data_IF_306533028777
#
_entry.id   IF_306533028777
#
_cell.length_a   1.000
_cell.length_b   1.000
_cell.length_c   1.000
_cell.angle_alpha   90.00
_cell.angle_beta   90.00
_cell.angle_gamma   90.00
#
_symmetry.space_group_name_H-M   'P 1'
#
loop_
_entity.id
_entity.type
_entity.pdbx_description
1 polymer ?
#
# COMPACT_ATOMS: atom_id res chain seq x y z
N UNK A 1 -6.10 -3.21 2.41
CA UNK A 1 -5.77 -2.38 1.69
C UNK A 1 -3.68 -1.97 1.91
N UNK A 2 -3.03 -2.30 2.87
CA UNK A 2 -1.75 -2.58 2.75
C UNK A 2 -0.82 -3.38 1.99
N UNK A 3 -1.88 -4.41 1.42
CA UNK A 3 -1.09 -5.41 0.28
C UNK A 3 -1.09 -4.88 -0.97
N UNK A 4 -2.81 -3.76 -0.98
CA UNK A 4 -2.60 -3.04 -2.05
C UNK A 4 -1.55 -2.35 -2.62
N UNK A 5 -0.80 -1.44 -1.71
CA UNK A 5 -0.02 -0.65 -1.52
C UNK A 5 0.91 -1.06 -1.57
N UNK A 6 1.72 -2.09 -0.70
CA UNK A 6 3.04 -2.89 -1.52
C UNK A 6 3.03 -3.57 -3.19
N UNK A 7 2.27 -3.56 -3.72
CA UNK A 7 2.25 -4.03 -4.94
C UNK A 7 2.28 -2.79 -5.81
N UNK A 8 2.36 -1.57 -5.23
CA UNK A 8 2.06 0.09 -6.28
C UNK A 8 1.69 0.42 -7.29
N UNK A 9 0.32 -0.59 -6.67
CA UNK A 9 -0.89 0.21 -7.21
C UNK A 9 -1.23 1.40 -7.35
N UNK A 10 -2.21 1.91 -8.41
CA UNK A 10 -2.82 3.18 -8.66
C UNK A 10 -4.12 3.50 -7.54
N UNK A 11 -4.24 4.58 -7.25
CA UNK A 11 -5.81 4.94 -5.93
C UNK A 11 -6.92 4.01 -6.99
N UNK A 12 -6.98 4.21 -8.44
CA UNK A 12 -7.77 3.83 -8.41
C UNK A 12 -7.82 2.34 -8.80
N UNK A 13 -6.81 1.95 -9.38
CA UNK A 13 -7.22 -0.11 -9.20
C UNK A 13 -7.03 -0.32 -7.55
N UNK A 14 -6.66 0.53 -6.56
CA UNK A 14 -6.72 0.14 -5.48
C UNK A 14 -8.08 0.12 -4.89
N UNK A 15 -8.89 0.93 -5.33
CA UNK A 15 -10.55 1.60 -5.12
C UNK A 15 -10.96 0.45 -5.56
N UNK A 16 -11.10 0.20 -7.28
CA UNK A 16 -11.58 -0.85 -8.04
C UNK A 16 -11.40 -3.01 -7.33
N UNK A 17 -10.37 -2.68 -6.67
CA UNK A 17 -9.86 -4.01 -5.96
C UNK A 17 -11.04 -4.38 -4.69
N UNK A 18 -11.11 -3.00 -4.19
CA UNK A 18 -11.79 -3.27 -2.58
C UNK A 18 -13.19 -2.90 -2.51
N UNK A 19 -13.31 -2.12 -3.95
CA UNK A 19 -15.29 -2.23 -3.99
C UNK A 19 -15.26 -0.72 -3.34
N UNK A 20 -14.42 0.07 -2.84
CA UNK A 20 -14.70 1.15 -2.63
C UNK A 20 -14.46 2.76 -3.29
N UNK A 21 -14.61 3.84 -2.78
CA UNK A 21 -14.36 4.85 -4.27
C UNK A 21 -12.81 5.20 -3.62
N UNK A 22 -12.01 6.12 -4.54
CA UNK A 22 -10.47 6.13 -4.82
C UNK A 22 -10.42 7.29 -3.34
N UNK A 23 -11.51 8.31 -3.02
CA UNK A 23 -11.80 9.39 -2.01
C UNK A 23 -11.39 8.64 -0.68
N UNK A 24 -12.41 7.24 -0.47
CA UNK A 24 -11.81 6.19 0.90
C UNK A 24 -10.07 5.61 0.64
N UNK A 25 -9.66 5.17 -0.50
CA UNK A 25 -8.95 5.16 -0.46
C UNK A 25 -7.26 5.97 -0.04
N UNK A 26 -7.40 7.56 -0.36
CA UNK A 26 -6.47 8.98 0.15
C UNK A 26 -6.80 8.98 1.53
N UNK A 27 -8.08 8.63 2.18
CA UNK A 27 -8.23 8.80 3.43
C UNK A 27 -7.72 8.32 3.92
N UNK A 28 -7.47 6.88 3.86
CA UNK A 28 -6.67 5.69 4.57
C UNK A 28 -5.28 5.31 4.59
N UNK A 29 -4.63 6.05 3.42
CA UNK A 29 -3.41 6.39 2.91
C UNK A 29 -3.17 7.60 3.68
N UNK A 30 -3.42 8.32 4.08
CA UNK A 30 -3.47 9.46 4.67
C UNK A 30 -3.37 8.71 6.07
N UNK A 31 -4.17 8.39 6.89
CA UNK A 31 -4.20 8.35 8.29
C UNK A 31 -3.20 6.94 7.89
N UNK A 32 -2.52 5.85 7.34
CA UNK A 32 -1.60 5.23 7.67
C UNK A 32 -0.33 5.69 8.08
N UNK A 33 -0.21 7.19 6.91
CA UNK A 33 0.82 7.93 6.80
C UNK A 33 1.04 8.81 8.14
N UNK A 34 0.50 9.03 8.43
CA UNK A 34 0.14 9.47 10.11
C UNK A 34 0.67 8.50 10.99
N UNK A 35 0.25 7.35 10.95
CA UNK A 35 -0.03 6.36 12.15
C UNK A 35 1.62 5.74 11.97
N UNK A 36 2.38 6.18 10.58
CA UNK A 36 3.60 5.64 10.57
C UNK A 36 4.68 6.29 10.52
N UNK A 37 3.79 7.83 10.54
CA UNK A 37 5.32 9.22 10.64
C UNK A 37 5.91 9.24 8.67
N UNK A 38 5.46 8.91 7.66
CA UNK A 38 5.57 8.45 6.49
C UNK A 38 5.08 10.11 6.12
N UNK A 39 6.20 11.05 5.23
CA UNK A 39 5.92 11.64 4.65
C UNK A 39 5.33 11.97 3.06
N UNK A 40 5.24 10.27 2.89
CA UNK A 40 5.21 9.98 1.15
C UNK A 40 4.70 8.22 1.25
N UNK A 41 3.95 8.46 0.17
CA UNK A 41 3.23 7.00 -0.25
C UNK A 41 4.71 5.76 -0.76
N UNK A 42 5.76 6.19 -0.88
CA UNK A 42 6.88 5.41 -1.27
C UNK A 42 7.83 5.19 0.37
N UNK A 43 8.08 6.15 1.15
CA UNK A 43 8.28 6.01 2.41
C UNK A 43 7.70 5.07 3.33
N UNK A 44 6.28 4.75 3.34
CA UNK A 44 5.68 4.15 3.67
C UNK A 44 5.35 2.76 3.18
N UNK A 45 5.51 2.17 1.80
CA UNK A 45 5.88 1.24 1.40
C UNK A 45 7.03 0.72 1.85
N UNK A 46 8.03 1.23 1.84
CA UNK A 46 9.14 0.68 2.16
C UNK A 46 9.16 0.42 3.38
N UNK A 47 8.88 1.12 4.99
CA UNK A 47 8.49 0.63 6.16
C UNK A 47 7.26 -0.27 6.07
N UNK A 48 6.54 -0.42 5.23
CA UNK A 48 5.65 -1.58 5.62
C UNK A 48 6.57 -3.13 4.98
N UNK A 49 7.14 -2.73 3.94
CA UNK A 49 7.75 -4.19 3.20
C UNK A 49 9.14 -4.54 4.09
N UNK A 50 9.91 -3.37 4.99
CA UNK A 50 9.95 -3.93 6.31
C UNK A 50 9.75 -4.78 7.64
N UNK A 51 8.67 -4.20 7.79
CA UNK A 51 7.52 -4.48 8.87
C UNK A 51 7.22 -6.07 8.06
N UNK A 52 7.05 -6.14 7.01
CA UNK A 52 6.66 -7.78 6.66
C UNK A 52 7.68 -8.73 7.08
N UNK A 53 8.91 -7.93 6.61
CA UNK A 53 10.03 -8.70 6.49
C UNK A 53 10.29 -9.04 8.01
N UNK A 54 10.07 -8.20 8.80
CA UNK A 54 10.47 -8.51 10.09
C UNK A 54 9.40 -9.66 10.89
N UNK A 55 8.12 -9.49 10.16
CA UNK A 55 7.03 -10.47 10.61
C UNK A 55 7.21 -12.04 10.18
N UNK A 56 8.11 -12.09 9.39
CA UNK A 56 8.09 -13.78 8.58
C UNK A 56 7.28 -13.88 7.32
N UNK A 57 6.21 -12.88 7.21
CA UNK A 57 5.69 -13.50 6.06
C UNK A 57 6.84 -13.52 4.90
N UNK A 58 6.78 -13.97 3.98
CA UNK A 58 7.41 -14.32 2.47
C UNK A 58 7.43 -12.97 2.21
N UNK A 59 8.27 -12.07 1.36
CA UNK A 59 7.92 -11.03 0.24
C UNK A 59 7.07 -11.46 -0.83
N UNK A 60 5.85 -11.27 -0.90
CA UNK A 60 4.59 -11.13 -1.81
C UNK A 60 5.35 -10.84 -3.27
N UNK A 61 5.53 -11.68 -3.89
CA UNK A 61 6.18 -11.78 -5.21
C UNK A 61 5.41 -10.80 -5.99
N UNK A 62 6.23 -9.43 -6.33
CA UNK A 62 5.85 -8.16 -6.77
C UNK A 62 5.63 -8.88 -8.47
N UNK A 63 3.87 -9.25 -8.79
CA UNK A 63 3.46 -9.36 -10.17
C UNK A 63 3.50 -8.26 -10.76
N UNK A 64 4.62 -8.06 -11.62
CA UNK A 64 4.59 -7.22 -13.28
C UNK A 64 3.59 -7.86 -13.91
N UNK A 65 2.50 -6.93 -13.73
CA UNK A 65 1.63 -6.66 -15.01
C UNK A 65 1.99 -5.14 -15.44
N UNK A 66 2.62 -5.38 -16.52
CA UNK A 66 3.18 -4.03 -17.58
C UNK A 66 1.75 -3.91 -18.01
N UNK A 67 0.50 -3.38 -18.01
CA UNK A 67 0.15 -2.52 -19.22
C UNK A 67 0.22 -1.18 -18.78
#
# INVERSE_FOLDING_TARGET
MLALLSQGLRNKQTADRMNISEVTVKVHRHNLMEKMQATSVPMLIGMLERLRSATGEPPQPNGHSRQ
#
